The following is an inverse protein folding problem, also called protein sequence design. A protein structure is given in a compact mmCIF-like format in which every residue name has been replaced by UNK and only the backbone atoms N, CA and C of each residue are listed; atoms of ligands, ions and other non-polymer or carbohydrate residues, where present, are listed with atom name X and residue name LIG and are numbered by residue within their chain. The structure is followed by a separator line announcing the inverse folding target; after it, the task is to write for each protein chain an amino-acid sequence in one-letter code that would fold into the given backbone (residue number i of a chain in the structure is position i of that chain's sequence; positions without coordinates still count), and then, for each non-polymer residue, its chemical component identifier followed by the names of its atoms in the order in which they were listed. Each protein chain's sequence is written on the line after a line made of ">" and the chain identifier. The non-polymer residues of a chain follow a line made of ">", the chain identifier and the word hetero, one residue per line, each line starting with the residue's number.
data_IF_961325264483
#
_entry.id   IF_961325264483
#
_cell.length_a   1.000
_cell.length_b   1.000
_cell.length_c   1.000
_cell.angle_alpha   90.00
_cell.angle_beta   90.00
_cell.angle_gamma   90.00
#
_symmetry.space_group_name_H-M   'P 1'
#
loop_
_entity.id
_entity.type
_entity.pdbx_description
1 polymer ?
#
# COMPACT_ATOMS: atom_id res chain seq x y z
N UNK A 1 8.76 -36.82 0.03
CA UNK A 1 7.43 -35.83 0.30
C UNK A 1 8.14 -34.53 1.01
N UNK A 2 8.48 -33.54 0.09
CA UNK A 2 7.37 -31.81 0.05
C UNK A 2 7.76 -31.16 0.61
N UNK A 3 8.66 -30.23 0.40
CA UNK A 3 8.86 -28.83 1.13
C UNK A 3 9.42 -28.11 0.55
N UNK A 4 9.56 -27.73 -0.77
CA UNK A 4 9.98 -26.77 -1.35
C UNK A 4 9.51 -25.23 -1.28
N UNK A 5 10.37 -24.55 0.16
CA UNK A 5 9.81 -23.81 0.28
C UNK A 5 10.41 -22.25 -0.88
N UNK A 6 9.15 -22.49 -1.48
CA UNK A 6 9.48 -21.30 -2.89
C UNK A 6 9.02 -19.67 -2.22
N UNK A 7 10.36 -19.07 -2.09
CA UNK A 7 10.62 -17.85 -1.22
C UNK A 7 10.20 -17.11 -2.72
N UNK A 8 8.85 -17.02 -2.98
CA UNK A 8 8.32 -16.13 -4.00
C UNK A 8 9.10 -14.63 -3.88
N UNK A 9 9.59 -14.66 -5.37
CA UNK A 9 10.30 -13.39 -5.73
C UNK A 9 9.49 -12.21 -5.37
N UNK A 10 10.21 -11.13 -4.90
CA UNK A 10 9.82 -10.08 -4.21
C UNK A 10 8.78 -9.37 -5.27
N UNK A 11 9.11 -9.68 -7.03
CA UNK A 11 8.04 -9.06 -7.87
C UNK A 11 6.98 -9.68 -7.70
N UNK A 12 6.79 -11.28 -7.58
CA UNK A 12 5.79 -11.96 -7.79
C UNK A 12 4.31 -11.87 -6.38
N UNK A 13 5.18 -11.37 -4.98
CA UNK A 13 4.48 -10.89 -3.96
C UNK A 13 3.78 -9.86 -4.79
N UNK A 14 4.54 -8.72 -5.09
CA UNK A 14 3.78 -7.49 -5.46
C UNK A 14 2.69 -7.24 -6.71
N UNK A 15 2.89 -8.04 -7.40
CA UNK A 15 1.82 -8.59 -8.31
C UNK A 15 0.40 -9.45 -7.88
N UNK A 16 0.22 -10.38 -6.92
CA UNK A 16 -0.70 -10.69 -6.19
C UNK A 16 -1.40 -9.70 -5.08
N UNK A 17 -1.11 -8.86 -4.26
CA UNK A 17 -0.87 -7.84 -3.28
C UNK A 17 -1.80 -6.89 -3.93
N UNK A 18 -2.20 -6.84 -5.29
CA UNK A 18 -3.08 -5.11 -5.71
C UNK A 18 -4.28 -5.97 -5.04
N UNK A 19 -4.19 -4.46 -3.89
CA UNK A 19 -5.64 -4.26 -3.06
C UNK A 19 -6.79 -4.46 -4.23
N UNK A 20 -7.72 -4.84 -3.69
CA UNK A 20 -9.14 -4.63 -4.67
C UNK A 20 -10.15 -3.52 -3.96
N UNK A 21 -9.89 -3.70 -2.55
CA UNK A 21 -10.18 -2.19 -1.89
C UNK A 21 -9.48 -1.84 -0.58
N UNK A 22 -10.17 -0.34 -0.35
CA UNK A 22 -9.08 0.87 0.73
C UNK A 22 -9.47 0.16 1.82
N UNK A 23 -8.44 -0.25 2.99
CA UNK A 23 -8.39 -0.78 4.25
C UNK A 23 -9.25 -0.01 5.20
N UNK A 24 -9.37 1.46 4.38
CA UNK A 24 -9.72 2.68 5.70
C UNK A 24 -11.30 2.65 5.40
N UNK A 25 -11.47 2.27 3.92
CA UNK A 25 -13.31 2.81 4.37
C UNK A 25 -14.01 1.64 3.06
N UNK A 26 -13.42 0.31 3.26
CA UNK A 26 -13.49 -0.55 2.37
C UNK A 26 -14.39 -0.77 0.87
N UNK A 27 -13.86 0.68 0.42
CA UNK A 27 -14.15 1.16 -1.22
C UNK A 27 -13.30 0.51 -2.36
N UNK A 28 -13.91 -0.03 -3.33
CA UNK A 28 -13.09 -0.07 -4.48
C UNK A 28 -12.81 1.53 -5.11
N UNK A 29 -11.40 1.63 -5.58
CA UNK A 29 -11.30 2.46 -5.99
C UNK A 29 -10.95 2.49 -7.16
N UNK A 30 -10.53 3.25 -8.49
CA UNK A 30 -9.56 3.18 -9.88
C UNK A 30 -7.97 2.96 -9.43
N UNK A 31 -7.84 4.06 -8.36
CA UNK A 31 -6.22 4.16 -7.96
C UNK A 31 -6.09 4.14 -6.17
N UNK A 32 -5.51 3.17 -5.80
CA UNK A 32 -5.05 3.05 -4.53
C UNK A 32 -3.56 2.81 -4.26
N UNK A 33 -2.96 3.95 -3.06
CA UNK A 33 -1.94 3.83 -2.99
C UNK A 33 -1.02 2.44 -1.98
N UNK A 34 -0.61 1.77 -2.14
CA UNK A 34 -0.01 0.59 -2.05
C UNK A 34 1.33 0.31 -1.24
N UNK A 35 1.27 -0.16 0.26
CA UNK A 35 2.42 -0.16 0.82
C UNK A 35 2.89 -1.41 0.39
N UNK A 36 4.48 -1.39 0.64
CA UNK A 36 5.42 -2.83 0.87
C UNK A 36 4.76 -3.90 2.24
N UNK A 37 3.92 -3.67 2.55
CA UNK A 37 3.95 -4.72 3.95
C UNK A 37 2.03 -4.89 3.32
N UNK A 38 1.39 -4.53 2.36
CA UNK A 38 -0.09 -4.85 2.02
C UNK A 38 -0.87 -4.26 1.92
N UNK A 39 -0.69 -2.86 2.94
CA UNK A 39 -1.81 -1.79 3.22
C UNK A 39 -2.03 -1.16 2.08
N UNK A 40 -3.39 -0.67 1.94
CA UNK A 40 -3.84 -0.07 0.59
C UNK A 40 -4.89 0.79 1.03
N UNK A 41 -4.66 2.14 0.51
CA UNK A 41 -5.40 3.48 0.56
C UNK A 41 -5.76 3.86 -0.28
N UNK A 42 -7.44 4.00 -0.62
CA UNK A 42 -7.59 4.86 -1.57
C UNK A 42 -7.12 6.41 -2.18
N UNK A 43 -7.19 6.63 -3.09
CA UNK A 43 -7.08 8.87 -3.18
C UNK A 43 -7.93 9.20 -2.25
N UNK A 44 -9.19 9.39 -1.30
CA UNK A 44 -9.88 10.15 -0.48
C UNK A 44 -9.30 10.20 0.50
N UNK A 45 -9.15 8.66 0.34
CA UNK A 45 -9.03 8.64 2.31
C UNK A 45 -7.47 9.08 2.51
N UNK A 46 -6.62 8.45 1.60
CA UNK A 46 -4.96 9.08 1.55
C UNK A 46 -5.38 10.80 1.74
N UNK A 47 -5.85 11.81 0.66
CA UNK A 47 -6.56 13.15 0.68
C UNK A 47 -6.73 13.59 1.97
N UNK A 48 -7.68 13.19 2.89
CA UNK A 48 -8.17 13.25 4.28
C UNK A 48 -7.38 12.58 5.07
N UNK A 49 -6.24 12.20 4.74
CA UNK A 49 -5.27 11.17 5.97
C UNK A 49 -3.97 11.84 5.59
N UNK A 50 -3.67 12.86 4.72
CA UNK A 50 -2.90 13.14 3.92
C UNK A 50 -1.45 14.21 4.79
N UNK A 51 -2.20 14.84 5.41
CA UNK A 51 -1.73 15.94 6.68
C UNK A 51 -1.14 15.30 7.95
N UNK A 52 -1.59 13.97 8.34
CA UNK A 52 -1.51 13.27 9.09
C UNK A 52 -0.27 12.07 8.91
N UNK A 53 -0.46 11.63 7.74
CA UNK A 53 0.55 10.70 7.36
C UNK A 53 1.63 11.02 6.08
N UNK A 54 1.30 12.47 5.92
CA UNK A 54 2.85 13.07 4.91
C UNK A 54 3.15 14.02 5.81
N UNK A 55 4.78 14.24 6.05
CA UNK A 55 5.25 15.25 5.95
C UNK A 55 5.77 16.55 4.96
N UNK A 56 6.10 16.40 3.84
CA UNK A 56 6.63 16.80 2.77
C UNK A 56 6.02 16.35 1.49
N UNK A 57 4.61 15.87 1.74
CA UNK A 57 3.77 15.58 0.66
C UNK A 57 4.70 14.79 -0.42
N UNK A 58 5.60 14.31 -0.71
CA UNK A 58 6.49 13.53 -1.48
C UNK A 58 6.95 11.95 -0.90
N UNK A 59 6.57 11.79 0.53
CA UNK A 59 6.20 10.51 1.00
C UNK A 59 5.35 10.49 1.80
N UNK A 60 4.93 9.44 1.84
CA UNK A 60 3.87 8.93 2.96
C UNK A 60 4.59 7.70 4.11
N UNK A 61 3.81 8.13 5.16
CA UNK A 61 4.34 6.83 6.56
C UNK A 61 3.16 5.96 6.57
N UNK A 62 3.21 4.48 6.41
CA UNK A 62 1.96 3.53 6.42
C UNK A 62 1.55 3.67 7.65
N UNK A 63 0.52 3.99 8.54
CA UNK A 63 -0.02 3.86 9.48
C UNK A 63 0.23 2.01 10.57
N UNK A 64 0.63 1.08 9.39
CA UNK A 64 -0.02 -0.10 9.92
C UNK A 64 1.62 -0.32 10.38
N UNK A 65 2.26 -0.22 9.31
CA UNK A 65 3.88 -0.54 9.41
C UNK A 65 4.96 0.10 9.84
N UNK A 66 4.47 1.64 9.92
CA UNK A 66 5.38 3.28 9.99
C UNK A 66 6.46 3.24 8.64
N UNK A 67 6.91 2.42 7.60
CA UNK A 67 7.22 2.48 6.51
C UNK A 67 7.01 3.54 5.88
N UNK A 68 8.17 4.12 5.04
CA UNK A 68 8.00 5.12 3.85
C UNK A 68 7.73 4.61 2.67
N UNK A 69 6.56 5.24 1.83
CA UNK A 69 6.32 5.18 0.45
C UNK A 69 6.30 6.27 -0.44
N UNK A 70 6.51 6.73 -1.86
CA UNK A 70 6.08 7.88 -2.52
C UNK A 70 5.14 7.95 -2.76
N UNK A 71 4.66 9.04 -2.23
CA UNK A 71 3.37 9.81 -2.74
C UNK A 71 3.99 10.45 -4.22
N UNK A 72 3.13 10.44 -5.51
CA UNK A 72 3.49 11.04 -6.67
C UNK A 72 4.08 9.80 -7.86
N UNK A 73 4.33 9.10 -7.67
CA UNK A 73 4.92 8.30 -8.80
C UNK A 73 4.46 6.72 -8.74
N UNK A 74 3.04 6.48 -8.90
CA UNK A 74 2.64 5.05 -9.21
C UNK A 74 2.42 4.82 -10.70
#
# INVERSE_FOLDING_TARGET
>A
MTGSSTKLKYRERRLRSKPTNCHCCGNKAPFFWSCRCGFAICQDCMYVNFWGMSCNGITWQCPDCGGQNNFGNQ
#
